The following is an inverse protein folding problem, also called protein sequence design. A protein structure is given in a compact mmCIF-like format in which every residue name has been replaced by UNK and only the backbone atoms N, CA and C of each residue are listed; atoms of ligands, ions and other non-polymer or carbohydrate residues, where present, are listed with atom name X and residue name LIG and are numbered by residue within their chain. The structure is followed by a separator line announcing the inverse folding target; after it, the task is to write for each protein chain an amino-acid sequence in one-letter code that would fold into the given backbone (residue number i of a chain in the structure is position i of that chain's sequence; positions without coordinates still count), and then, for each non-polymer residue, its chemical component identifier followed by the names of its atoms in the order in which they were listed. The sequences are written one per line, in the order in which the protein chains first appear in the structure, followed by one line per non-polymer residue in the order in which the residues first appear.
data_IF_046013244205
#
_entry.id   IF_046013244205
#
_cell.length_a   1.000
_cell.length_b   1.000
_cell.length_c   1.000
_cell.angle_alpha   90.00
_cell.angle_beta   90.00
_cell.angle_gamma   90.00
#
_symmetry.space_group_name_H-M   'P 1'
#
loop_
_entity.id
_entity.type
_entity.pdbx_description
1 polymer ?
#
# COMPACT_ATOMS: atom_id res chain seq x y z
N UNK A 1 31.43 -14.38 23.34
CA UNK A 1 29.97 -15.27 22.85
C UNK A 1 29.35 -14.09 22.30
N UNK A 2 29.61 -14.03 20.77
CA UNK A 2 28.48 -12.37 19.78
C UNK A 2 27.56 -13.00 20.34
N UNK A 3 26.69 -12.05 20.21
CA UNK A 3 25.09 -11.96 21.15
C UNK A 3 24.72 -12.49 19.34
N UNK A 4 23.67 -13.02 19.44
CA UNK A 4 22.72 -13.44 17.79
C UNK A 4 21.84 -12.65 17.75
N UNK A 5 21.88 -11.79 16.78
CA UNK A 5 21.15 -10.47 16.91
C UNK A 5 19.98 -11.92 15.88
N UNK A 6 18.99 -11.24 16.53
CA UNK A 6 17.24 -12.47 16.19
C UNK A 6 16.88 -11.74 15.18
N UNK A 7 16.68 -12.19 14.21
CA UNK A 7 15.91 -11.88 13.05
C UNK A 7 14.55 -10.95 13.59
N UNK A 8 15.10 -9.93 12.84
CA UNK A 8 13.73 -9.33 12.91
C UNK A 8 12.56 -9.71 12.05
N UNK A 9 11.50 -10.13 12.63
CA UNK A 9 10.14 -10.34 12.63
C UNK A 9 9.57 -9.23 11.17
N UNK A 10 9.52 -9.29 9.97
CA UNK A 10 8.54 -8.07 9.38
C UNK A 10 7.66 -7.85 10.14
N UNK A 11 7.08 -6.36 10.07
CA UNK A 11 5.68 -6.10 10.24
C UNK A 11 4.94 -6.20 9.58
N UNK A 12 5.21 -5.98 8.44
CA UNK A 12 4.13 -6.36 7.25
C UNK A 12 4.78 -7.64 6.49
N UNK A 13 3.51 -8.04 5.26
CA UNK A 13 4.36 -8.63 4.10
C UNK A 13 4.58 -8.12 3.17
N UNK A 14 5.47 -8.20 2.54
CA UNK A 14 5.92 -7.70 0.91
C UNK A 14 6.32 -8.81 -0.02
N UNK A 15 6.78 -8.16 -1.22
CA UNK A 15 7.11 -8.48 -2.23
C UNK A 15 8.17 -8.56 -2.55
N UNK A 16 8.68 -10.05 -2.22
CA UNK A 16 10.22 -10.39 -2.50
C UNK A 16 11.15 -10.26 -3.98
N UNK A 17 12.28 -9.60 -4.01
CA UNK A 17 13.08 -9.62 -5.39
C UNK A 17 13.62 -11.22 -5.55
N UNK A 18 13.72 -12.15 -4.68
CA UNK A 18 14.64 -13.75 -4.93
C UNK A 18 13.56 -14.53 -5.13
N UNK A 19 14.13 -16.05 -5.71
CA UNK A 19 13.51 -16.67 -6.11
C UNK A 19 14.22 -18.40 -5.66
N UNK A 20 14.93 -17.93 -4.87
CA UNK A 20 15.80 -19.21 -4.22
C UNK A 20 15.32 -19.71 -2.83
N UNK A 21 14.37 -18.83 -2.11
CA UNK A 21 14.12 -19.07 -0.60
C UNK A 21 12.92 -18.73 -0.57
N UNK A 22 12.48 -18.94 0.42
CA UNK A 22 10.97 -18.86 1.15
C UNK A 22 10.80 -17.18 1.07
N UNK A 23 9.13 -17.02 0.67
CA UNK A 23 9.37 -15.84 0.75
C UNK A 23 9.25 -15.13 2.49
N UNK A 24 9.45 -13.94 2.46
CA UNK A 24 9.28 -12.97 4.05
C UNK A 24 8.24 -12.73 4.34
N UNK A 25 7.72 -13.06 5.57
CA UNK A 25 6.22 -12.84 5.79
C UNK A 25 6.08 -12.29 6.93
N UNK A 26 5.13 -10.98 7.14
CA UNK A 26 4.47 -11.16 8.58
C UNK A 26 4.08 -12.42 9.28
N UNK A 27 3.60 -12.41 11.25
CA UNK A 27 3.32 -13.63 11.39
C UNK A 27 1.72 -13.47 11.04
N UNK A 28 1.54 -14.66 10.73
CA UNK A 28 -0.48 -15.17 10.45
C UNK A 28 -0.19 -14.57 8.53
N UNK A 29 0.43 -14.00 7.84
CA UNK A 29 0.03 -13.54 6.53
C UNK A 29 0.92 -14.82 5.61
N UNK A 30 0.40 -14.81 4.57
CA UNK A 30 0.75 -15.92 3.67
C UNK A 30 1.86 -15.12 2.11
N UNK A 31 2.41 -16.27 1.74
CA UNK A 31 3.21 -15.51 0.78
C UNK A 31 2.42 -14.75 -0.23
N UNK A 32 3.56 -13.59 -0.22
CA UNK A 32 2.64 -12.10 -1.24
C UNK A 32 1.45 -11.53 -0.62
N UNK A 33 1.37 -11.97 0.54
CA UNK A 33 0.06 -11.31 0.94
C UNK A 33 0.44 -10.28 1.33
N UNK A 34 0.44 -8.85 0.94
CA UNK A 34 0.99 -7.37 0.50
C UNK A 34 -0.68 -6.70 1.03
N UNK A 35 -0.52 -5.87 1.67
CA UNK A 35 -1.83 -4.89 1.87
C UNK A 35 -1.67 -3.92 0.96
N UNK A 36 -0.49 -3.16 0.61
CA UNK A 36 -0.32 -2.03 -0.47
C UNK A 36 -1.01 -2.34 -1.35
N UNK A 37 -2.13 -1.74 -2.31
CA UNK A 37 -2.86 -1.86 -3.07
C UNK A 37 -2.16 -1.42 -4.75
N UNK A 38 -0.75 -0.83 -4.07
CA UNK A 38 -0.31 0.20 -5.83
C UNK A 38 0.99 -1.73 -5.73
N UNK A 39 1.17 -2.49 -4.90
CA UNK A 39 2.42 -3.67 -5.16
C UNK A 39 1.49 -4.64 -6.51
N UNK A 40 2.38 -4.99 -7.31
CA UNK A 40 1.95 -5.71 -8.33
C UNK A 40 2.89 -6.77 -8.42
N UNK A 41 2.54 -8.43 -8.59
CA UNK A 41 2.97 -9.00 -8.55
C UNK A 41 3.08 -9.91 -9.91
N UNK A 42 4.64 -10.59 -10.12
CA UNK A 42 4.13 -11.48 -11.48
C UNK A 42 5.10 -12.83 -11.27
N UNK A 43 4.49 -14.05 -11.99
CA UNK A 43 5.39 -15.39 -11.84
C UNK A 43 6.45 -15.29 -11.97
N UNK A 44 7.38 -15.81 -10.87
CA UNK A 44 8.68 -16.15 -11.82
C UNK A 44 8.82 -17.68 -11.58
N UNK A 45 9.77 -18.07 -12.69
CA UNK A 45 10.72 -19.32 -12.47
C UNK A 45 11.65 -19.85 -11.42
N UNK A 46 11.10 -20.80 -10.22
CA UNK A 46 11.54 -20.71 -8.80
C UNK A 46 13.14 -21.41 -9.28
N UNK A 47 14.10 -20.67 -8.54
CA UNK A 47 15.46 -21.74 -8.45
C UNK A 47 15.81 -22.82 -7.16
N UNK A 48 14.78 -23.69 -7.49
CA UNK A 48 14.58 -24.97 -6.35
C UNK A 48 16.33 -25.52 -6.08
N UNK A 49 16.98 -25.71 -7.23
CA UNK A 49 18.72 -26.17 -7.14
C UNK A 49 19.13 -25.47 -6.12
N UNK A 50 19.59 -24.00 -5.81
CA UNK A 50 19.94 -22.78 -5.11
C UNK A 50 19.40 -23.05 -3.66
N UNK A 51 18.13 -23.22 -3.78
CA UNK A 51 17.14 -23.38 -2.17
C UNK A 51 17.63 -24.61 -1.99
N UNK A 52 17.91 -25.66 -2.48
CA UNK A 52 17.81 -27.08 -1.69
C UNK A 52 19.09 -27.15 -0.98
N UNK A 53 20.28 -26.52 -2.07
CA UNK A 53 21.49 -26.62 -1.20
C UNK A 53 21.69 -25.27 0.12
N UNK A 54 20.49 -24.43 -0.23
CA UNK A 54 20.66 -23.86 1.27
C UNK A 54 19.88 -24.23 2.46
N UNK A 55 19.42 -25.25 2.17
CA UNK A 55 18.34 -26.11 3.24
C UNK A 55 17.28 -25.47 3.09
N UNK A 56 16.59 -24.97 2.31
CA UNK A 56 15.35 -24.48 2.02
C UNK A 56 14.54 -25.52 1.54
N UNK A 57 13.14 -25.83 2.64
CA UNK A 57 11.99 -26.47 1.40
C UNK A 57 11.00 -26.02 0.85
N UNK A 58 10.71 -24.62 0.79
CA UNK A 58 9.87 -24.10 -0.14
C UNK A 58 10.67 -23.14 -0.63
N UNK A 59 9.97 -22.42 -2.06
CA UNK A 59 10.43 -21.25 -2.76
C UNK A 59 9.60 -20.39 -2.95
N UNK A 60 9.86 -18.94 -2.79
CA UNK A 60 9.25 -17.95 -3.61
C UNK A 60 9.28 -18.31 -5.11
N UNK A 61 7.49 -17.80 -5.80
CA UNK A 61 7.23 -18.41 -6.65
C UNK A 61 6.86 -16.90 -7.87
N UNK A 62 6.85 -15.88 -6.99
CA UNK A 62 6.17 -14.44 -7.08
C UNK A 62 7.57 -13.51 -7.34
N UNK A 63 7.50 -12.66 -7.99
CA UNK A 63 8.42 -11.38 -8.02
C UNK A 63 7.95 -10.35 -7.90
N UNK A 64 8.15 -9.27 -7.53
CA UNK A 64 7.60 -7.66 -7.92
C UNK A 64 7.63 -7.13 -9.50
N UNK A 65 6.59 -6.46 -9.81
CA UNK A 65 6.62 -6.18 -11.31
C UNK A 65 6.78 -4.08 -10.68
N UNK A 66 6.80 -3.19 -11.76
CA UNK A 66 7.43 -2.39 -11.73
C UNK A 66 6.35 -1.39 -11.03
N UNK A 67 5.87 -0.95 -10.25
CA UNK A 67 4.84 0.34 -9.94
C UNK A 67 4.26 1.00 -10.73
N UNK A 68 3.16 0.75 -10.94
CA UNK A 68 2.21 1.75 -11.75
C UNK A 68 2.47 3.55 -10.89
N UNK A 69 2.99 4.62 -11.70
CA UNK A 69 2.88 5.84 -11.74
C UNK A 69 0.91 5.87 -11.22
N UNK A 70 0.83 6.50 -10.37
CA UNK A 70 -0.74 7.16 -9.96
C UNK A 70 -1.13 8.08 -10.78
N UNK A 71 -2.38 7.10 -11.79
CA UNK A 71 -2.71 7.64 -12.87
C UNK A 71 -3.25 9.90 -12.52
N UNK A 72 -2.89 10.69 -13.19
CA UNK A 72 -3.41 12.04 -13.02
C UNK A 72 -5.05 11.77 -13.00
N UNK A 73 -6.04 12.99 -12.39
CA UNK A 73 -7.39 12.67 -12.33
C UNK A 73 -7.34 13.39 -13.37
N UNK A 74 -8.10 13.26 -14.35
CA UNK A 74 -8.88 13.87 -15.41
C UNK A 74 -9.78 14.73 -15.54
N UNK A 75 -10.63 15.89 -16.05
CA UNK A 75 -11.42 16.66 -16.23
C UNK A 75 -11.62 17.99 -15.51
N UNK A 76 -12.30 18.73 -15.27
CA UNK A 76 -12.58 19.55 -14.38
C UNK A 76 -13.18 19.15 -12.65
N UNK A 77 -12.97 20.00 -12.29
CA UNK A 77 -13.36 19.97 -10.62
C UNK A 77 -14.68 20.49 -10.36
N UNK A 78 -15.56 19.39 -10.12
CA UNK A 78 -17.31 20.12 -9.57
C UNK A 78 -17.18 20.13 -8.11
N UNK A 79 -17.83 21.18 -8.04
CA UNK A 79 -18.25 21.85 -7.15
C UNK A 79 -19.56 21.95 -6.25
N UNK A 80 -19.98 21.74 -5.29
CA UNK A 80 -21.15 21.71 -4.64
C UNK A 80 -21.17 23.08 -3.41
N UNK A 81 -22.18 23.88 -3.24
CA UNK A 81 -22.43 24.79 -2.60
C UNK A 81 -23.69 24.69 -1.26
N UNK A 82 -23.32 24.88 0.05
CA UNK A 82 -24.41 24.72 0.80
C UNK A 82 -24.16 25.50 1.94
N UNK A 83 -25.23 25.56 2.51
CA UNK A 83 -25.18 26.27 3.84
C UNK A 83 -24.84 25.12 5.04
N UNK A 84 -24.40 25.52 5.73
CA UNK A 84 -24.10 24.74 7.33
C UNK A 84 -23.84 25.74 8.52
N UNK A 85 -23.84 25.47 9.61
CA UNK A 85 -24.02 26.05 11.20
C UNK A 85 -22.74 25.74 12.31
N UNK A 86 -22.24 26.58 11.65
CA UNK A 86 -20.75 26.79 12.38
C UNK A 86 -20.83 25.65 14.30
N UNK A 87 -19.78 25.79 14.30
CA UNK A 87 -19.89 25.24 16.48
C UNK A 87 -20.09 26.49 17.38
N UNK A 88 -20.47 27.70 16.38
CA UNK A 88 -20.72 29.12 17.59
C UNK A 88 -22.30 28.97 17.03
N UNK A 89 -22.84 28.73 16.37
CA UNK A 89 -24.21 28.73 15.81
C UNK A 89 -24.53 29.80 14.18
N UNK A 90 -23.40 30.22 13.99
CA UNK A 90 -23.35 31.04 12.52
C UNK A 90 -23.61 30.21 11.42
N UNK A 91 -24.85 30.43 10.50
CA UNK A 91 -24.56 30.32 9.48
C UNK A 91 -23.76 30.55 8.33
N UNK A 92 -22.90 29.54 7.79
CA UNK A 92 -21.83 29.93 6.57
C UNK A 92 -21.99 28.98 5.21
N UNK A 93 -21.44 29.46 4.38
CA UNK A 93 -21.73 29.32 3.15
C UNK A 93 -20.35 28.61 2.43
N UNK A 94 -20.48 26.84 2.53
CA UNK A 94 -19.58 26.18 2.07
C UNK A 94 -19.67 25.77 0.51
N UNK A 95 -18.25 25.36 0.36
CA UNK A 95 -18.08 25.01 -0.74
C UNK A 95 -16.95 23.95 -0.85
N UNK A 96 -18.04 22.78 -1.31
CA UNK A 96 -16.88 21.83 -1.52
C UNK A 96 -16.55 20.89 -2.91
N UNK A 97 -15.41 20.90 -3.17
CA UNK A 97 -15.22 19.89 -4.30
C UNK A 97 -15.22 18.81 -4.17
N UNK A 98 -15.82 18.28 -5.28
CA UNK A 98 -16.25 16.93 -5.11
C UNK A 98 -15.72 16.04 -5.17
N UNK A 99 -14.59 16.08 -6.16
CA UNK A 99 -13.50 15.44 -6.49
C UNK A 99 -12.43 14.97 -5.70
N UNK A 100 -11.63 15.65 -5.00
CA UNK A 100 -10.99 16.23 -4.22
C UNK A 100 -10.92 15.95 -2.74
N UNK A 101 -12.70 16.36 -2.00
CA UNK A 101 -13.04 16.21 -0.93
C UNK A 101 -12.48 18.00 -0.25
N UNK A 102 -11.99 18.57 -0.91
CA UNK A 102 -11.46 19.70 -0.02
C UNK A 102 -12.89 20.39 -0.15
N UNK A 103 -12.94 20.96 1.25
CA UNK A 103 -14.37 22.22 1.46
C UNK A 103 -13.80 23.59 1.93
N UNK A 104 -13.99 24.58 1.48
CA UNK A 104 -13.55 25.89 2.01
C UNK A 104 -15.04 26.84 2.04
N UNK A 105 -14.87 27.95 3.07
CA UNK A 105 -15.66 28.87 3.56
C UNK A 105 -15.78 29.99 2.45
N UNK A 106 -16.49 30.15 1.53
CA UNK A 106 -16.82 31.45 0.34
C UNK A 106 -17.06 32.51 0.98
N UNK A 107 -18.29 32.37 2.23
CA UNK A 107 -19.17 33.67 2.72
C UNK A 107 -19.27 33.51 4.28
N UNK A 108 -18.89 34.46 5.30
CA UNK A 108 -19.63 34.35 6.35
C UNK A 108 -20.59 34.89 6.28
N UNK A 109 -21.93 34.69 7.00
CA UNK A 109 -23.30 35.26 7.02
C UNK A 109 -23.44 36.18 8.53
#
# INVERSE_FOLDING_TARGET
MPARKTPSTPAETRLDDFVDAPSTTAPGDGPADTTDPTERATSATPDKATAAQAGHGTVNAVVPLPRPEPAERTGEDRTETYTALRPDGVEVRVERNIETGASRIVADG
#
